data_IF_652018675495
#
_entry.id   IF_652018675495
#
_cell.length_a   1.000
_cell.length_b   1.000
_cell.length_c   1.000
_cell.angle_alpha   90.00
_cell.angle_beta   90.00
_cell.angle_gamma   90.00
#
_symmetry.space_group_name_H-M   'P 1'
#
loop_
_entity.id
_entity.type
_entity.pdbx_description
1 polymer ?
#
# COMPACT_ATOMS: atom_id res chain seq x y z
N UNK A 1 -15.11 8.38 -7.97
CA UNK A 1 -14.73 6.21 -7.21
C UNK A 1 -15.87 6.29 -6.25
N UNK A 2 -16.83 5.32 -6.63
CA UNK A 2 -17.54 4.56 -5.64
C UNK A 2 -16.82 4.28 -4.08
N UNK A 3 -17.30 4.67 -3.03
CA UNK A 3 -16.46 3.85 -1.69
C UNK A 3 -16.71 2.10 -1.54
N UNK A 4 -17.61 1.87 -2.31
CA UNK A 4 -17.48 0.51 -2.14
C UNK A 4 -16.54 -0.55 -3.03
N UNK A 5 -16.24 0.36 -3.91
CA UNK A 5 -15.01 0.10 -5.00
C UNK A 5 -13.62 0.20 -4.24
N UNK A 6 -13.26 0.57 -3.28
CA UNK A 6 -11.50 0.60 -3.09
C UNK A 6 -10.91 0.00 -2.73
N UNK A 7 -11.63 -1.33 -2.43
CA UNK A 7 -11.32 -2.45 -2.39
C UNK A 7 -10.69 -3.57 -3.46
N UNK A 8 -11.24 -3.11 -4.41
CA UNK A 8 -10.87 -3.62 -5.87
C UNK A 8 -10.19 -2.69 -6.34
N UNK A 9 -9.51 -1.83 -5.93
CA UNK A 9 -8.43 -0.89 -6.62
C UNK A 9 -7.29 -1.86 -6.34
N UNK A 10 -6.12 -2.27 -7.22
CA UNK A 10 -4.66 -2.53 -7.00
C UNK A 10 -4.09 -1.48 -7.56
N UNK A 11 -3.67 -0.43 -7.10
CA UNK A 11 -2.31 0.63 -7.89
C UNK A 11 -1.20 -0.53 -7.53
N UNK A 12 0.29 -0.52 -8.70
CA UNK A 12 1.41 -0.66 -8.62
C UNK A 12 1.69 0.47 -8.33
N UNK A 13 2.83 0.37 -7.29
CA UNK A 13 4.20 1.38 -6.93
C UNK A 13 5.20 0.90 -7.92
N UNK A 14 6.25 1.70 -7.88
CA UNK A 14 7.38 1.46 -8.54
C UNK A 14 8.52 2.18 -8.01
N UNK A 15 9.35 2.40 -7.12
CA UNK A 15 10.24 3.10 -6.12
C UNK A 15 11.70 2.79 -7.48
N UNK A 16 12.65 4.14 -7.66
CA UNK A 16 13.83 4.04 -8.74
C UNK A 16 14.53 4.25 -7.76
N UNK A 17 16.19 3.95 -7.99
CA UNK A 17 17.48 3.91 -7.48
C UNK A 17 17.74 5.26 -7.88
N UNK A 18 19.33 5.61 -7.61
CA UNK A 18 19.64 6.67 -8.14
C UNK A 18 20.25 7.08 -9.42
N UNK A 19 20.32 5.58 -10.04
CA UNK A 19 20.50 5.27 -11.21
C UNK A 19 19.13 5.35 -12.18
N UNK A 20 18.00 5.40 -11.67
CA UNK A 20 16.65 5.35 -12.48
C UNK A 20 16.66 3.75 -12.84
N UNK A 21 17.14 3.18 -12.21
CA UNK A 21 16.23 1.84 -12.95
C UNK A 21 15.58 1.09 -11.36
N UNK A 22 15.05 0.49 -11.67
CA UNK A 22 13.73 -0.24 -10.70
C UNK A 22 14.01 -0.97 -9.61
N UNK A 23 13.75 -0.30 -8.49
CA UNK A 23 14.47 -0.70 -7.13
C UNK A 23 13.70 -1.79 -6.62
N UNK A 24 12.17 -1.22 -6.19
CA UNK A 24 11.21 -2.16 -5.85
C UNK A 24 9.97 -1.82 -6.55
N UNK A 25 8.86 -3.13 -6.77
CA UNK A 25 7.53 -2.90 -7.10
C UNK A 25 6.50 -3.47 -6.40
N UNK A 26 5.76 -2.22 -5.67
CA UNK A 26 4.88 -2.97 -4.21
C UNK A 26 3.80 -2.49 -5.21
N UNK A 27 2.72 -2.98 -4.35
CA UNK A 27 1.12 -2.94 -4.36
C UNK A 27 0.64 -2.35 -3.08
N UNK A 28 -0.73 -1.16 -3.28
CA UNK A 28 -1.66 -1.17 -2.38
C UNK A 28 -2.63 -2.29 -2.59
N UNK A 29 -3.13 -2.28 -1.05
CA UNK A 29 -4.25 -3.16 -0.89
C UNK A 29 -5.14 -2.45 0.12
N UNK A 30 -6.17 -2.59 -0.10
CA UNK A 30 -7.57 -2.43 1.22
C UNK A 30 -8.06 -3.76 1.31
N UNK A 31 -8.12 -3.85 2.74
CA UNK A 31 -9.14 -4.61 3.36
C UNK A 31 -9.98 -4.16 3.98
N UNK A 32 -11.39 -4.38 3.44
CA UNK A 32 -12.83 -3.86 4.48
C UNK A 32 -13.19 -5.42 5.60
N UNK A 33 -13.28 -5.06 6.69
CA UNK A 33 -13.50 -6.25 8.05
C UNK A 33 -15.34 -5.81 7.78
N UNK A 34 -15.48 -7.14 8.64
CA UNK A 34 -17.17 -7.29 9.15
C UNK A 34 -17.59 -6.45 9.81
N UNK A 35 -16.95 -5.35 10.41
CA UNK A 35 -17.55 -4.02 10.81
C UNK A 35 -17.33 -3.12 9.92
N UNK A 36 -17.08 -2.98 9.30
CA UNK A 36 -16.80 -1.75 7.94
C UNK A 36 -15.68 -0.68 8.29
N UNK A 37 -14.78 -1.31 8.62
CA UNK A 37 -13.62 -0.30 8.58
C UNK A 37 -12.39 -1.05 7.69
N UNK A 38 -11.99 -0.11 7.16
CA UNK A 38 -10.77 -0.08 6.35
C UNK A 38 -9.19 -0.11 6.69
N UNK A 39 -9.00 -1.22 6.42
CA UNK A 39 -7.51 -1.59 6.44
C UNK A 39 -6.64 -1.07 5.32
N UNK A 40 -5.41 -0.69 5.39
CA UNK A 40 -4.19 0.03 4.13
C UNK A 40 -3.09 -0.82 4.64
N UNK A 41 -2.44 -1.44 3.23
CA UNK A 41 -1.28 -1.80 3.80
C UNK A 41 -0.71 -1.69 1.62
N UNK A 42 0.48 -1.74 2.20
CA UNK A 42 1.75 -1.44 1.29
C UNK A 42 2.52 -2.78 1.26
N UNK A 43 2.21 -3.92 -0.12
CA UNK A 43 2.90 -5.23 0.08
C UNK A 43 4.32 -4.71 -0.80
N UNK A 44 5.07 -5.77 -0.88
CA UNK A 44 6.04 -6.45 -1.60
C UNK A 44 5.82 -6.89 -2.70
N UNK A 45 6.82 -7.64 -3.33
CA UNK A 45 6.68 -8.55 -4.36
C UNK A 45 6.15 -9.84 -3.78
N UNK A 46 6.33 -10.20 -2.55
CA UNK A 46 6.16 -11.11 -1.87
C UNK A 46 4.49 -11.55 -1.60
N UNK A 47 3.62 -9.96 -1.79
CA UNK A 47 3.15 -9.89 -1.05
C UNK A 47 3.17 -9.99 0.43
N UNK A 48 4.01 -9.39 1.05
CA UNK A 48 4.09 -9.19 2.86
C UNK A 48 3.93 -7.79 2.88
N UNK A 49 2.63 -7.51 3.82
CA UNK A 49 3.38 -6.45 3.87
C UNK A 49 4.15 -5.89 4.73
N UNK A 50 4.55 -4.50 4.22
CA UNK A 50 5.82 -3.42 4.45
C UNK A 50 5.27 -2.92 6.10
N UNK A 51 5.90 -2.66 7.03
CA UNK A 51 6.00 -2.05 7.86
C UNK A 51 5.95 -0.73 7.36
N UNK A 52 4.41 0.17 8.19
CA UNK A 52 4.09 1.49 7.67
C UNK A 52 5.02 2.16 8.40
N UNK A 53 6.33 3.19 7.81
CA UNK A 53 7.17 3.76 8.81
C UNK A 53 6.43 4.29 9.93
N UNK A 54 6.77 4.54 11.34
CA UNK A 54 5.65 4.84 12.01
C UNK A 54 5.19 6.12 11.58
N UNK A 55 4.24 6.67 11.70
CA UNK A 55 3.53 8.35 12.19
C UNK A 55 4.47 8.89 12.46
N UNK A 56 4.98 10.26 11.76
CA UNK A 56 6.32 10.83 12.98
C UNK A 56 5.15 11.70 13.71
N UNK A 57 4.88 11.89 15.22
CA UNK A 57 4.10 12.06 15.62
C UNK A 57 4.96 13.53 16.01
N UNK A 58 4.64 14.43 15.46
CA UNK A 58 4.38 15.43 15.18
C UNK A 58 4.90 16.82 16.51
N UNK A 59 6.16 16.87 16.52
CA UNK A 59 6.67 18.01 18.11
C UNK A 59 5.93 19.02 17.99
#
# INVERSE_FOLDING_TARGET
LDEAQITSLKPRIVTFDQDNDIRDRLSYSVDLDAHGRYSFSILDEANEALAIPALVSGA
#
